data_IF_998706579808
#
_entry.id   IF_998706579808
#
_cell.length_a   1.000
_cell.length_b   1.000
_cell.length_c   1.000
_cell.angle_alpha   90.00
_cell.angle_beta   90.00
_cell.angle_gamma   90.00
#
_symmetry.space_group_name_H-M   'P 1'
#
loop_
_entity.id
_entity.type
_entity.pdbx_description
1 polymer ?
#
# COMPACT_ATOMS: atom_id res chain seq x y z
N UNK A 1 2.13 7.64 -21.21
CA UNK A 1 3.05 7.05 -22.14
C UNK A 1 3.47 5.61 -21.60
N UNK A 2 4.42 5.20 -22.51
CA UNK A 2 4.65 4.07 -22.33
C UNK A 2 5.03 3.57 -21.58
N UNK A 3 6.20 4.60 -20.68
CA UNK A 3 6.34 4.57 -19.07
C UNK A 3 5.73 4.22 -18.36
N UNK A 4 4.27 3.90 -18.12
CA UNK A 4 3.16 3.96 -17.48
C UNK A 4 2.91 1.81 -16.82
N UNK A 5 3.57 1.53 -17.97
CA UNK A 5 3.12 -0.47 -18.11
C UNK A 5 4.39 -0.82 -17.27
N UNK A 6 5.37 -0.15 -16.79
CA UNK A 6 6.53 -1.04 -15.74
C UNK A 6 6.35 -0.70 -14.26
N UNK A 7 5.31 0.48 -13.99
CA UNK A 7 4.75 1.32 -13.21
C UNK A 7 3.58 0.71 -12.75
N UNK A 8 2.89 0.05 -13.56
CA UNK A 8 1.47 -0.74 -13.23
C UNK A 8 2.16 -2.45 -12.90
N UNK A 9 2.72 -2.28 -13.44
CA UNK A 9 3.26 -4.42 -13.23
C UNK A 9 3.92 -4.11 -11.91
N UNK A 10 4.68 -3.06 -11.42
CA UNK A 10 5.33 -2.91 -10.09
C UNK A 10 4.72 -2.55 -9.18
N UNK A 11 3.39 -2.21 -9.19
CA UNK A 11 1.87 -1.97 -8.57
C UNK A 11 1.49 -3.30 -8.51
N UNK A 12 1.26 -3.62 -9.43
CA UNK A 12 0.62 -5.05 -9.22
C UNK A 12 1.04 -6.16 -8.67
N UNK A 13 2.75 -6.33 -8.77
CA UNK A 13 3.58 -7.61 -8.03
C UNK A 13 3.25 -7.44 -6.67
N UNK A 14 3.74 -5.71 -6.24
CA UNK A 14 3.35 -5.09 -4.98
C UNK A 14 2.47 -5.72 -4.18
N UNK A 15 1.18 -5.40 -5.00
CA UNK A 15 -0.09 -5.96 -4.65
C UNK A 15 -0.84 -7.22 -4.44
N UNK A 16 -0.06 -7.67 -5.17
CA UNK A 16 -0.26 -9.58 -5.13
C UNK A 16 0.38 -9.84 -4.22
N UNK A 17 1.40 -9.38 -4.04
CA UNK A 17 2.21 -9.74 -2.73
C UNK A 17 1.78 -10.03 -1.41
N UNK A 18 1.09 -8.78 -1.28
CA UNK A 18 1.10 -8.06 -0.38
C UNK A 18 -0.63 -9.24 0.37
N UNK A 19 -1.12 -9.12 -0.47
CA UNK A 19 -2.79 -10.30 -0.76
C UNK A 19 -2.22 -11.26 -0.49
N UNK A 20 -1.13 -12.08 -1.28
CA UNK A 20 -0.90 -13.49 -0.77
C UNK A 20 -0.62 -13.91 1.21
N UNK A 21 0.50 -12.70 1.13
CA UNK A 21 1.12 -12.67 2.83
C UNK A 21 0.01 -12.57 3.96
N UNK A 22 -1.22 -11.44 3.32
CA UNK A 22 -2.28 -11.33 4.75
C UNK A 22 -3.19 -12.78 4.54
N UNK A 23 -3.62 -13.20 2.95
CA UNK A 23 -4.31 -14.38 3.14
C UNK A 23 -3.99 -15.54 4.15
N UNK A 24 -2.32 -15.41 3.79
CA UNK A 24 -1.96 -16.22 5.08
C UNK A 24 -1.34 -16.18 6.23
N UNK A 25 -1.48 -15.19 6.54
CA UNK A 25 -1.70 -14.58 8.16
C UNK A 25 -2.95 -14.53 8.06
N UNK A 26 -4.38 -14.64 7.32
CA UNK A 26 -5.23 -14.74 7.90
C UNK A 26 -5.89 -16.05 8.38
N UNK A 27 -4.89 -17.28 7.69
CA UNK A 27 -5.20 -18.50 7.69
C UNK A 27 -4.53 -18.96 9.12
N UNK A 28 -3.34 -18.72 9.45
CA UNK A 28 -2.26 -19.20 10.63
C UNK A 28 -2.60 -18.11 12.00
N UNK A 29 -2.98 -17.22 11.90
CA UNK A 29 -2.95 -16.17 13.11
C UNK A 29 -4.13 -15.64 13.45
N UNK A 30 -4.51 -15.45 14.52
CA UNK A 30 -5.91 -14.59 14.80
C UNK A 30 -6.13 -13.16 14.00
N UNK A 31 -6.82 -12.60 14.69
CA UNK A 31 -7.56 -11.50 13.79
C UNK A 31 -6.08 -10.05 13.88
N UNK A 32 -5.75 -10.17 15.43
CA UNK A 32 -5.01 -9.45 15.50
C UNK A 32 -3.55 -9.00 14.41
N UNK A 33 -2.59 -10.06 14.36
CA UNK A 33 -1.93 -10.07 13.39
C UNK A 33 -2.32 -9.08 12.01
N UNK A 34 -3.05 -9.82 11.27
CA UNK A 34 -3.58 -9.40 9.99
C UNK A 34 -3.74 -8.39 9.59
N UNK A 35 -4.82 -7.79 10.42
CA UNK A 35 -5.41 -6.57 10.99
C UNK A 35 -4.27 -5.58 11.09
N UNK A 36 -2.84 -5.26 11.73
CA UNK A 36 -1.57 -4.71 12.05
C UNK A 36 -1.12 -4.59 10.77
N UNK A 37 -0.71 -5.95 9.94
CA UNK A 37 -0.38 -5.98 8.78
C UNK A 37 -0.97 -5.61 7.82
N UNK A 38 -2.48 -5.55 7.55
CA UNK A 38 -2.96 -4.59 6.52
C UNK A 38 -2.94 -3.33 6.44
N UNK A 39 -2.95 -2.41 8.15
CA UNK A 39 -3.08 -0.96 8.16
C UNK A 39 -1.52 -0.73 8.29
N UNK A 40 -0.69 -1.77 8.39
CA UNK A 40 0.68 -0.87 8.17
C UNK A 40 1.10 -1.33 6.50
N UNK A 41 0.86 -2.20 5.32
CA UNK A 41 1.00 -2.64 4.29
C UNK A 41 0.57 -1.80 3.79
N UNK A 42 -0.94 -1.68 3.36
CA UNK A 42 -1.89 -0.66 2.61
C UNK A 42 -2.38 0.73 3.44
N UNK A 43 -2.20 0.68 4.30
CA UNK A 43 -2.63 2.16 4.91
C UNK A 43 -1.31 3.12 5.42
N UNK A 44 0.00 2.93 5.06
CA UNK A 44 1.23 3.22 5.11
C UNK A 44 1.48 3.99 3.78
N UNK A 45 1.70 3.79 2.74
CA UNK A 45 1.88 4.42 1.29
C UNK A 45 0.38 5.25 0.61
N UNK A 46 -0.93 5.05 1.89
CA UNK A 46 -1.84 5.94 1.49
C UNK A 46 -1.50 7.12 2.39
N UNK A 47 -1.07 7.00 3.65
CA UNK A 47 -0.99 8.12 4.52
C UNK A 47 0.09 9.25 3.93
N UNK A 48 1.60 8.65 3.31
CA UNK A 48 2.13 9.13 2.79
C UNK A 48 2.07 9.62 1.39
N UNK A 49 1.21 9.24 0.43
CA UNK A 49 0.89 9.57 -0.55
C UNK A 49 -0.58 11.30 0.02
N UNK A 50 -1.07 10.94 1.20
CA UNK A 50 -1.79 11.83 1.47
C UNK A 50 -1.11 13.16 1.89
N UNK A 51 -0.08 12.50 2.70
CA UNK A 51 0.75 13.66 3.36
C UNK A 51 1.94 14.45 2.40
N UNK A 52 2.40 13.63 1.17
CA UNK A 52 2.95 14.85 -0.11
C UNK A 52 2.16 15.27 -0.86
N UNK A 53 1.19 15.01 -1.25
CA UNK A 53 -0.31 16.02 -1.66
C UNK A 53 -0.79 16.97 -0.94
N UNK A 54 -1.06 17.09 0.42
CA UNK A 54 -1.55 18.23 1.48
C UNK A 54 -0.19 18.92 1.11
N UNK A 55 1.19 18.53 1.55
CA UNK A 55 2.52 18.96 1.45
C UNK A 55 2.43 20.09 0.15
N UNK A 56 2.17 19.46 -1.00
CA UNK A 56 2.33 19.94 -1.83
C UNK A 56 1.14 21.42 -2.20
N UNK A 57 -0.23 20.95 -1.67
CA UNK A 57 -0.74 22.03 -1.74
C UNK A 57 -0.89 23.16 -0.79
N UNK A 58 -0.22 22.90 0.09
CA UNK A 58 0.17 24.20 1.33
C UNK A 58 1.33 25.13 0.85
N UNK A 59 1.71 24.87 -0.28
CA UNK A 59 3.00 25.48 -0.49
C UNK A 59 2.46 26.71 -1.52
N UNK A 60 1.40 26.63 -1.94
CA UNK A 60 0.77 27.34 -2.86
C UNK A 60 0.09 28.47 -2.39
N UNK A 61 0.21 29.28 -1.56
CA UNK A 61 -0.10 30.62 -0.65
C UNK A 61 0.92 30.80 -0.38
#
# INVERSE_FOLDING_TARGET
>A
MPEDIPKAIMVLIWLLTGTIIFGWLLMDYGVLPPFIFALVFFGLPILIYQKIIKKTSGKVE
#
